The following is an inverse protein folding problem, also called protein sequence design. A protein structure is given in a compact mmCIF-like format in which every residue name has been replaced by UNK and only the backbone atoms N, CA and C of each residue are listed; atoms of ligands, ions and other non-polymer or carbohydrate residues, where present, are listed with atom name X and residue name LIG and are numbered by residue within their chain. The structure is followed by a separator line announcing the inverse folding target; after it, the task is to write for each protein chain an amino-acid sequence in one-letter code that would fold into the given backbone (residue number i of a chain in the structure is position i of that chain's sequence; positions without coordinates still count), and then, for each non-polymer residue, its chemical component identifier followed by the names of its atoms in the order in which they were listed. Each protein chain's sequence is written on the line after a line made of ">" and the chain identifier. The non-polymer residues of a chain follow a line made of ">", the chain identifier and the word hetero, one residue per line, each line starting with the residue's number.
data_IF_551703489381
#
_entry.id   IF_551703489381
#
_cell.length_a   1.000
_cell.length_b   1.000
_cell.length_c   1.000
_cell.angle_alpha   90.00
_cell.angle_beta   90.00
_cell.angle_gamma   90.00
#
_symmetry.space_group_name_H-M   'P 1'
#
loop_
_entity.id
_entity.type
_entity.pdbx_description
1 polymer ?
#
# COMPACT_ATOMS: atom_id res chain seq x y z
N UNK A 1 20.28 7.80 6.46
CA UNK A 1 19.08 7.10 5.30
C UNK A 1 18.16 6.61 5.97
N UNK A 2 17.00 7.21 5.91
CA UNK A 2 15.37 6.75 6.58
C UNK A 2 15.05 6.37 6.01
N UNK A 3 14.98 4.90 6.59
CA UNK A 3 14.38 3.68 6.44
C UNK A 3 12.77 3.85 6.97
N UNK A 4 12.15 2.27 6.33
CA UNK A 4 11.14 2.26 5.91
C UNK A 4 10.28 2.14 7.36
N UNK A 5 11.20 1.45 8.73
CA UNK A 5 10.49 1.73 9.96
C UNK A 5 9.91 3.31 10.37
N UNK A 6 10.60 4.65 9.53
CA UNK A 6 10.48 5.61 9.89
C UNK A 6 8.99 6.08 9.30
N UNK A 7 8.76 5.21 8.10
CA UNK A 7 7.41 5.32 6.87
C UNK A 7 6.21 4.87 8.17
N UNK A 8 6.26 3.76 9.01
CA UNK A 8 5.28 3.73 9.50
C UNK A 8 4.87 4.29 10.77
N UNK A 9 6.15 4.65 11.41
CA UNK A 9 6.19 5.94 12.17
C UNK A 9 4.88 7.10 12.05
N UNK A 10 4.96 7.87 10.43
CA UNK A 10 4.60 8.88 10.13
C UNK A 10 3.44 8.56 9.47
N UNK A 11 2.82 7.32 9.19
CA UNK A 11 1.34 6.87 8.65
C UNK A 11 0.48 6.26 10.16
N UNK A 12 1.47 6.04 11.16
CA UNK A 12 0.19 5.01 12.51
C UNK A 12 0.75 5.30 13.37
N UNK A 13 1.77 6.14 14.15
CA UNK A 13 2.75 6.05 15.24
C UNK A 13 2.93 7.70 15.99
N UNK A 14 2.50 8.40 14.61
CA UNK A 14 2.73 9.72 14.95
C UNK A 14 2.27 10.78 16.23
N UNK A 15 0.94 10.61 16.35
CA UNK A 15 0.53 10.87 17.14
C UNK A 15 0.59 9.97 18.84
N UNK A 16 0.85 8.21 18.36
CA UNK A 16 1.31 8.43 19.91
C UNK A 16 2.96 8.51 20.24
N UNK A 17 3.53 8.99 19.38
CA UNK A 17 5.11 9.12 19.53
C UNK A 17 5.41 10.38 19.82
N UNK A 18 4.18 11.81 20.52
CA UNK A 18 4.22 13.05 20.63
C UNK A 18 4.82 13.61 19.63
N UNK A 19 5.08 13.19 18.24
CA UNK A 19 5.79 13.89 16.95
C UNK A 19 4.63 14.98 16.92
N UNK A 20 4.62 16.45 16.53
CA UNK A 20 4.32 17.45 16.18
C UNK A 20 4.12 17.31 14.79
N UNK A 21 3.17 16.97 14.31
CA UNK A 21 2.94 16.24 12.72
C UNK A 21 1.95 17.84 12.27
N UNK A 22 2.85 18.62 11.18
CA UNK A 22 2.10 19.81 10.41
C UNK A 22 0.87 18.80 9.56
N UNK A 23 -0.33 19.43 9.41
CA UNK A 23 -1.44 19.10 8.87
C UNK A 23 -1.33 19.00 7.28
N UNK A 24 0.05 18.91 6.84
CA UNK A 24 0.54 18.37 5.42
C UNK A 24 1.17 17.01 5.65
N UNK A 25 1.37 16.51 6.98
CA UNK A 25 1.76 15.43 7.16
C UNK A 25 3.39 15.20 7.49
N UNK A 26 3.84 16.70 7.02
CA UNK A 26 5.49 16.74 7.62
C UNK A 26 5.68 16.92 9.23
N UNK A 27 7.25 16.61 9.52
CA UNK A 27 7.42 16.17 11.10
C UNK A 27 9.06 16.43 10.51
N UNK A 28 9.75 17.11 11.59
CA UNK A 28 10.71 17.74 12.04
C UNK A 28 11.51 15.99 11.81
N UNK A 29 12.93 16.18 11.09
CA UNK A 29 13.59 15.45 10.75
C UNK A 29 14.73 15.30 12.23
N UNK A 30 14.59 16.60 13.15
CA UNK A 30 15.50 16.37 14.48
C UNK A 30 14.36 15.32 15.37
N UNK A 31 13.10 15.90 15.42
CA UNK A 31 12.17 15.08 16.10
C UNK A 31 12.21 13.81 16.01
N UNK A 32 12.39 13.31 15.01
CA UNK A 32 12.41 11.93 14.22
C UNK A 32 13.41 11.08 15.15
N UNK A 33 14.45 12.11 14.80
CA UNK A 33 16.05 11.40 15.00
C UNK A 33 16.36 11.22 16.62
N UNK A 34 15.30 12.35 17.72
CA UNK A 34 15.25 11.98 18.97
C UNK A 34 14.75 10.86 19.70
N UNK A 35 13.72 9.88 19.02
CA UNK A 35 13.43 8.99 18.83
C UNK A 35 14.12 7.65 19.10
N UNK A 36 15.43 7.75 19.38
CA UNK A 36 16.00 7.24 19.46
C UNK A 36 15.89 5.08 19.34
N UNK A 37 14.99 5.41 18.43
CA UNK A 37 14.85 3.73 17.61
C UNK A 37 15.95 3.27 17.60
N UNK A 38 16.07 1.96 18.42
CA UNK A 38 17.29 1.11 17.37
C UNK A 38 16.85 0.30 16.68
N UNK A 39 16.89 0.02 15.57
CA UNK A 39 16.22 -0.85 14.21
C UNK A 39 16.48 -2.39 14.59
N UNK A 40 15.35 -3.06 14.38
CA UNK A 40 15.00 -4.13 15.46
C UNK A 40 15.92 -5.10 15.12
N UNK A 41 17.00 -5.14 13.83
CA UNK A 41 17.80 -5.75 13.35
C UNK A 41 19.26 -5.34 14.23
N UNK A 42 19.68 -4.90 14.42
CA UNK A 42 21.42 -4.26 14.23
C UNK A 42 22.05 -4.52 13.19
N UNK A 43 21.38 -4.36 12.05
CA UNK A 43 22.32 -5.00 10.86
C UNK A 43 22.27 -3.22 9.89
N UNK A 44 23.63 -2.66 9.28
CA UNK A 44 23.87 -2.09 8.56
C UNK A 44 22.68 -1.85 7.37
N UNK A 45 22.18 -1.14 7.39
CA UNK A 45 20.85 -1.16 6.56
C UNK A 45 21.61 -0.35 5.27
N UNK A 46 21.33 -1.09 3.97
CA UNK A 46 21.71 -0.76 3.01
C UNK A 46 21.07 -1.60 1.42
N UNK A 47 20.43 -0.94 0.88
CA UNK A 47 19.89 -1.41 -0.53
C UNK A 47 18.45 -1.31 -0.57
N UNK A 48 17.81 0.39 -0.41
CA UNK A 48 16.82 0.83 -1.40
C UNK A 48 17.66 2.04 -2.34
N UNK A 49 17.04 2.17 -3.61
CA UNK A 49 17.15 2.80 -4.84
C UNK A 49 17.06 4.09 -4.14
N UNK A 50 17.56 4.71 -4.83
CA UNK A 50 17.05 6.55 -4.53
C UNK A 50 15.18 7.04 -5.08
N UNK A 51 15.06 5.90 -5.92
CA UNK A 51 13.77 5.84 -6.70
C UNK A 51 12.98 5.64 -5.83
N UNK A 52 13.16 4.13 -4.83
CA UNK A 52 11.77 4.27 -3.69
C UNK A 52 11.79 4.36 -2.65
N UNK A 53 12.56 5.57 -2.49
CA UNK A 53 12.81 6.05 -1.78
C UNK A 53 11.74 7.36 -1.74
N UNK A 54 12.06 8.39 -3.24
CA UNK A 54 11.70 9.07 -3.70
C UNK A 54 9.77 9.29 -3.73
N UNK A 55 9.77 7.86 -4.00
CA UNK A 55 7.77 7.55 -3.86
C UNK A 55 7.55 7.31 -2.61
N UNK A 56 8.21 6.85 -1.64
CA UNK A 56 7.45 6.95 -0.04
C UNK A 56 7.49 7.67 0.84
N UNK A 57 8.65 8.99 0.64
CA UNK A 57 9.42 9.81 1.61
C UNK A 57 9.29 11.03 0.70
N UNK A 58 8.41 12.44 1.14
CA UNK A 58 9.04 13.78 0.96
C UNK A 58 9.96 14.22 1.92
N UNK A 59 11.22 14.65 1.29
CA UNK A 59 11.63 15.98 2.14
C UNK A 59 11.41 17.05 1.49
N UNK A 60 11.48 18.17 3.19
CA UNK A 60 11.19 19.42 2.80
C UNK A 60 12.26 20.65 3.16
N UNK A 61 12.81 21.41 2.99
CA UNK A 61 13.78 22.60 3.87
C UNK A 61 13.50 23.79 3.79
N UNK A 62 12.83 24.19 4.96
CA UNK A 62 11.85 25.38 5.26
C UNK A 62 12.61 25.74 6.60
N UNK A 63 13.38 26.88 6.11
CA UNK A 63 13.62 28.19 7.22
C UNK A 63 14.57 27.51 8.09
N UNK A 64 15.56 26.62 7.30
CA UNK A 64 16.51 25.70 7.94
C UNK A 64 16.65 24.91 8.88
N UNK A 65 15.25 24.37 8.54
CA UNK A 65 14.53 23.10 9.18
C UNK A 65 14.58 22.06 8.41
N UNK A 66 15.16 20.71 8.28
CA UNK A 66 14.61 19.47 7.90
C UNK A 66 13.63 19.20 8.01
N UNK A 67 12.39 18.63 7.32
CA UNK A 67 11.08 18.01 7.36
C UNK A 67 11.04 17.12 6.92
N UNK A 68 10.35 16.24 7.03
CA UNK A 68 10.11 14.95 6.28
C UNK A 68 8.91 14.11 6.31
N UNK A 69 8.02 13.89 5.23
CA UNK A 69 6.40 13.09 5.42
C UNK A 69 6.75 11.63 4.73
N UNK A 70 5.81 10.88 5.27
CA UNK A 70 5.29 10.11 4.23
C UNK A 70 4.54 10.23 3.06
N UNK A 71 4.76 10.02 1.96
CA UNK A 71 4.23 10.17 0.95
C UNK A 71 2.98 8.83 1.37
N UNK A 72 1.19 9.50 1.02
CA UNK A 72 0.54 8.67 0.91
C UNK A 72 0.76 7.13 -0.12
N UNK A 73 0.53 5.99 -0.02
CA UNK A 73 0.96 5.07 -1.12
C UNK A 73 0.10 5.25 -2.33
N UNK A 74 0.60 5.55 -3.39
CA UNK A 74 0.13 6.16 -4.37
C UNK A 74 -0.43 4.26 -4.63
N UNK A 75 -1.81 4.18 -5.25
CA UNK A 75 -2.78 3.34 -5.88
C UNK A 75 -1.97 2.57 -6.89
N UNK A 76 -1.06 2.75 -6.88
CA UNK A 76 -0.43 2.85 -8.67
C UNK A 76 0.07 1.43 -8.71
N UNK A 77 0.93 1.17 -7.48
CA UNK A 77 1.64 -0.21 -7.76
C UNK A 77 1.11 -1.87 -7.13
N UNK A 78 -0.23 -1.80 -6.72
CA UNK A 78 -0.76 -3.21 -6.38
C UNK A 78 -1.98 -3.24 -7.65
N UNK A 79 -1.53 -4.48 -8.00
CA UNK A 79 -1.89 -5.39 -8.70
C UNK A 79 -3.83 -6.22 -8.16
N UNK A 80 -4.44 -5.16 -8.32
CA UNK A 80 -5.74 -5.83 -8.17
C UNK A 80 -6.44 -6.77 -8.94
N UNK A 81 -6.12 -8.09 -8.68
CA UNK A 81 -6.51 -9.21 -9.09
C UNK A 81 -7.54 -10.22 -8.77
N UNK A 82 -8.91 -10.52 -9.61
CA UNK A 82 -9.73 -11.22 -9.08
C UNK A 82 -9.74 -12.56 -9.98
N UNK A 83 -9.64 -13.53 -9.00
CA UNK A 83 -9.69 -14.67 -10.04
C UNK A 83 -10.95 -15.79 -9.67
N UNK A 84 -11.21 -16.28 -10.84
CA UNK A 84 -12.12 -16.84 -11.11
C UNK A 84 -12.42 -18.29 -12.47
N UNK A 85 -13.62 -19.25 -11.81
CA UNK A 85 -13.69 -20.51 -13.10
C UNK A 85 -14.07 -20.08 -13.95
N UNK A 86 -13.45 -20.21 -15.18
CA UNK A 86 -13.99 -20.01 -16.37
C UNK A 86 -15.67 -20.05 -17.23
N UNK A 87 -16.16 -21.04 -16.68
CA UNK A 87 -17.68 -21.21 -16.23
C UNK A 87 -18.16 -19.71 -16.11
N UNK A 88 -18.10 -19.08 -15.02
CA UNK A 88 -18.30 -17.43 -15.00
C UNK A 88 -17.95 -16.87 -15.77
N UNK A 89 -16.82 -16.85 -16.84
CA UNK A 89 -16.58 -15.67 -17.93
C UNK A 89 -17.49 -14.84 -18.66
N UNK A 90 -18.22 -16.04 -18.92
CA UNK A 90 -19.54 -15.11 -19.97
C UNK A 90 -20.40 -13.73 -19.11
N UNK A 91 -20.70 -14.85 -17.75
CA UNK A 91 -21.82 -13.88 -16.93
C UNK A 91 -20.97 -12.91 -16.40
N UNK A 92 -19.48 -12.55 -16.32
CA UNK A 92 -18.60 -11.43 -16.09
C UNK A 92 -18.50 -10.52 -16.95
N UNK A 93 -18.67 -11.34 -17.97
CA UNK A 93 -17.92 -10.06 -19.77
C UNK A 93 -19.65 -9.48 -19.57
N UNK A 94 -20.99 -9.83 -19.64
CA UNK A 94 -22.04 -9.30 -20.00
C UNK A 94 -23.00 -8.34 -18.71
N UNK A 95 -22.45 -9.40 -17.05
CA UNK A 95 -22.90 -8.09 -16.42
C UNK A 95 -21.76 -7.82 -15.08
N UNK A 96 -20.78 -7.96 -15.29
CA UNK A 96 -19.56 -7.48 -14.81
C UNK A 96 -19.25 -8.27 -13.32
N UNK A 97 -18.92 -7.79 -12.58
CA UNK A 97 -17.95 -8.70 -11.23
C UNK A 97 -19.51 -8.34 -10.21
N UNK A 98 -20.19 -9.55 -9.68
CA UNK A 98 -21.02 -8.99 -8.87
C UNK A 98 -20.45 -9.58 -7.57
N UNK A 99 -20.58 -9.05 -6.26
CA UNK A 99 -20.76 -8.82 -4.98
C UNK A 99 -21.29 -10.20 -4.40
N UNK A 100 -22.44 -10.70 -4.97
CA UNK A 100 -22.72 -12.20 -5.11
C UNK A 100 -23.28 -11.94 -3.53
N UNK A 101 -23.22 -13.31 -2.41
CA UNK A 101 -23.42 -12.96 -1.23
C UNK A 101 -22.91 -12.11 0.43
N UNK A 102 -21.25 -11.37 -0.68
CA UNK A 102 -20.70 -10.95 0.18
C UNK A 102 -20.89 -9.15 0.06
N UNK A 103 -20.23 -8.40 0.97
CA UNK A 103 -20.53 -7.15 0.90
C UNK A 103 -19.33 -6.23 -0.02
N UNK A 104 -18.72 -6.87 -0.46
CA UNK A 104 -17.57 -6.09 -1.78
C UNK A 104 -17.21 -6.80 -2.62
N UNK A 105 -16.95 -6.15 -3.61
CA UNK A 105 -16.39 -7.61 -5.09
C UNK A 105 -14.36 -7.43 -3.96
N UNK A 106 -13.95 -8.93 -3.90
CA UNK A 106 -12.42 -8.82 -3.06
C UNK A 106 -11.64 -9.24 -4.19
N UNK A 107 -10.40 -8.33 -4.53
CA UNK A 107 -9.31 -8.37 -5.12
C UNK A 107 -8.15 -8.79 -4.24
N UNK A 108 -6.95 -10.06 -4.58
CA UNK A 108 -6.14 -10.01 -4.37
C UNK A 108 -5.10 -9.08 -5.13
N UNK A 109 -3.77 -8.69 -4.10
CA UNK A 109 -3.43 -7.82 -4.30
C UNK A 109 -1.71 -8.09 -4.91
N UNK A 110 -1.16 -9.56 -5.32
CA UNK A 110 -0.62 -10.17 -5.69
C UNK A 110 -1.07 -11.28 -7.20
N UNK A 111 0.30 -11.71 -8.11
CA UNK A 111 0.05 -12.79 -8.87
C UNK A 111 0.14 -14.26 -8.35
N UNK A 112 -0.60 -14.95 -8.56
CA UNK A 112 -0.18 -16.36 -8.42
C UNK A 112 1.38 -16.90 -9.02
N UNK A 113 1.75 -16.71 -7.90
CA UNK A 113 3.16 -17.21 -8.46
C UNK A 113 3.55 -18.78 -7.69
N UNK A 114 2.88 -19.68 -8.67
CA UNK A 114 3.33 -21.17 -8.90
C UNK A 114 2.99 -22.10 -7.58
N UNK A 115 3.34 -21.61 -6.51
CA UNK A 115 3.29 -22.80 -5.33
C UNK A 115 2.98 -22.47 -4.09
N UNK A 116 1.73 -20.78 -3.82
CA UNK A 116 1.65 -19.96 -2.58
C UNK A 116 0.34 -19.60 -2.87
N UNK A 117 -1.13 -19.97 -2.31
CA UNK A 117 -2.02 -19.10 -2.22
C UNK A 117 -1.96 -17.96 -1.67
N UNK A 118 -2.10 -16.78 -3.11
CA UNK A 118 -2.21 -15.60 -2.55
C UNK A 118 -3.30 -15.59 -1.56
N UNK A 119 -3.34 -14.69 -0.64
CA UNK A 119 -4.39 -14.18 0.14
C UNK A 119 -5.75 -13.52 -0.92
N UNK A 120 -7.08 -14.39 -0.67
CA UNK A 120 -8.27 -13.95 -1.49
C UNK A 120 -8.15 -15.10 -2.85
N UNK A 121 -7.25 -15.48 -3.31
CA UNK A 121 -7.40 -16.32 -4.60
C UNK A 121 -7.79 -18.09 -4.60
N UNK A 122 -8.50 -18.85 -5.08
CA UNK A 122 -8.27 -20.23 -4.67
C UNK A 122 -7.39 -20.65 -5.67
N UNK A 123 -7.25 -21.90 -5.44
CA UNK A 123 -6.20 -22.76 -6.33
C UNK A 123 -6.96 -23.16 -7.78
N UNK A 124 -7.88 -23.20 -7.54
CA UNK A 124 -9.01 -23.74 -8.55
C UNK A 124 -9.45 -22.97 -9.58
N UNK A 125 -8.83 -21.77 -9.66
CA UNK A 125 -8.69 -20.33 -10.63
C UNK A 125 -8.35 -20.97 -11.78
N UNK A 126 -8.36 -20.49 -12.70
CA UNK A 126 -8.21 -20.63 -15.09
C UNK A 126 -8.17 -19.30 -15.25
N UNK A 127 -8.78 -18.12 -14.62
CA UNK A 127 -8.96 -16.86 -15.43
C UNK A 127 -8.86 -16.23 -14.31
N UNK A 128 -8.08 -14.86 -15.12
CA UNK A 128 -7.48 -13.75 -14.36
C UNK A 128 -7.85 -12.40 -14.26
N UNK A 129 -8.59 -12.02 -14.03
CA UNK A 129 -9.17 -10.50 -14.35
C UNK A 129 -8.61 -8.95 -13.16
N UNK A 130 -7.96 -8.60 -14.16
CA UNK A 130 -6.99 -7.33 -13.33
C UNK A 130 -8.06 -6.19 -13.53
N UNK A 131 -8.55 -5.33 -12.70
CA UNK A 131 -8.56 -4.22 -12.41
C UNK A 131 -7.69 -2.97 -13.03
N UNK A 132 -8.19 -2.27 -14.04
CA UNK A 132 -7.20 -1.13 -14.16
C UNK A 132 -8.02 0.39 -12.87
N UNK A 133 -6.51 0.16 -11.85
CA UNK A 133 -7.05 0.93 -10.60
C UNK A 133 -7.07 2.07 -10.73
N UNK A 134 -6.43 2.63 -11.62
CA UNK A 134 -6.26 4.00 -11.75
C UNK A 134 -7.50 4.07 -12.42
N UNK A 135 -8.04 3.75 -13.40
CA UNK A 135 -9.35 4.06 -14.23
C UNK A 135 -10.42 3.98 -13.14
N UNK A 136 -10.31 3.29 -12.50
CA UNK A 136 -11.59 2.69 -11.74
C UNK A 136 -11.78 4.42 -10.41
N UNK A 137 -10.45 4.56 -10.01
CA UNK A 137 -10.50 5.60 -8.84
C UNK A 137 -10.77 7.08 -9.92
N UNK A 138 -10.37 7.43 -11.02
CA UNK A 138 -11.36 8.36 -11.86
C UNK A 138 -12.28 8.60 -11.80
N UNK A 139 -13.13 7.38 -12.53
CA UNK A 139 -14.42 7.38 -12.17
C UNK A 139 -14.93 7.33 -11.18
N UNK A 140 -14.69 7.11 -9.94
CA UNK A 140 -15.40 7.67 -8.93
C UNK A 140 -15.33 6.20 -7.54
N UNK A 141 -14.98 5.05 -8.22
CA UNK A 141 -14.86 4.00 -7.59
C UNK A 141 -14.45 3.69 -6.47
N UNK A 142 -15.05 3.36 -5.08
CA UNK A 142 -14.31 3.03 -3.85
C UNK A 142 -13.51 1.53 -3.21
N UNK A 143 -12.74 1.52 -3.33
CA UNK A 143 -11.39 1.03 -2.98
C UNK A 143 -10.99 0.85 -1.77
N UNK A 144 -11.12 -0.29 -0.82
CA UNK A 144 -10.67 -0.41 0.38
C UNK A 144 -9.58 -1.48 0.62
N UNK A 145 -8.73 -1.62 1.72
CA UNK A 145 -7.77 -2.21 1.95
C UNK A 145 -8.04 -3.03 3.54
N UNK A 146 -8.17 -4.50 3.32
CA UNK A 146 -8.11 -5.06 4.64
C UNK A 146 -6.81 -5.17 5.17
N UNK A 147 -6.71 -5.65 6.22
CA UNK A 147 -5.42 -5.83 7.34
C UNK A 147 -4.79 -7.20 6.64
N UNK A 148 -5.01 -7.63 6.11
CA UNK A 148 -4.91 -9.01 5.35
C UNK A 148 -4.43 -8.51 3.86
N UNK A 149 -4.77 -7.57 3.31
CA UNK A 149 -4.20 -7.15 2.45
C UNK A 149 -5.09 -7.48 0.96
N UNK A 150 -6.36 -8.08 1.74
CA UNK A 150 -7.19 -8.41 0.60
C UNK A 150 -8.22 -6.72 0.37
N UNK A 151 -7.88 -5.94 -0.66
CA UNK A 151 -8.62 -5.30 -1.69
C UNK A 151 -10.10 -5.32 -1.84
#
# INVERSE_FOLDING_TARGET
>A
MILIEHFQILHHKASELNLNMRSDGFVKVEDLLKLNMKTFANVPLRSHTDDDVKERLSLLEEGGELLIRANQPRPLDKVCVHGTPKKNLGSILEYGLKRMQILHVHFSSGLPTGVEVISGMRWDVDVLIFLDVRKALEEGMKLYISDNRVI
#
